data_IF_401888099268
#
_entry.id   IF_401888099268
#
_cell.length_a   1.000
_cell.length_b   1.000
_cell.length_c   1.000
_cell.angle_alpha   90.00
_cell.angle_beta   90.00
_cell.angle_gamma   90.00
#
_symmetry.space_group_name_H-M   'P 1'
#
loop_
_entity.id
_entity.type
_entity.pdbx_description
1 polymer ?
#
# COMPACT_ATOMS: atom_id res chain seq x y z
N UNK A 1 16.69 -31.07 -17.44
CA UNK A 1 17.33 -29.64 -17.54
C UNK A 1 15.93 -28.71 -17.17
N UNK A 2 16.39 -27.96 -15.91
CA UNK A 2 15.39 -27.21 -15.22
C UNK A 2 16.43 -25.98 -16.08
N UNK A 3 15.19 -25.06 -16.92
CA UNK A 3 15.14 -23.56 -17.37
C UNK A 3 14.84 -23.00 -15.93
N UNK A 4 16.69 -22.21 -15.76
CA UNK A 4 16.23 -21.56 -14.62
C UNK A 4 16.13 -20.50 -15.70
N UNK A 5 14.10 -19.40 -15.74
CA UNK A 5 14.46 -17.97 -15.88
C UNK A 5 15.25 -16.63 -15.31
N UNK A 6 15.18 -16.39 -16.30
CA UNK A 6 15.74 -14.92 -15.46
C UNK A 6 15.00 -14.15 -14.81
N UNK A 7 15.56 -13.36 -13.68
CA UNK A 7 14.78 -12.44 -12.89
C UNK A 7 14.02 -11.61 -13.88
N UNK A 8 14.09 -10.91 -14.68
CA UNK A 8 13.81 -10.23 -16.03
C UNK A 8 12.71 -10.66 -16.91
N UNK A 9 12.63 -12.36 -17.02
CA UNK A 9 11.62 -12.80 -17.39
C UNK A 9 10.48 -13.35 -16.90
N UNK A 10 10.88 -13.07 -15.23
CA UNK A 10 9.88 -13.38 -14.68
C UNK A 10 8.92 -12.26 -14.31
N UNK A 11 9.65 -11.02 -14.13
CA UNK A 11 8.99 -9.56 -14.17
C UNK A 11 8.22 -9.16 -14.97
N UNK A 12 8.35 -9.37 -16.79
CA UNK A 12 7.48 -9.40 -17.71
C UNK A 12 6.72 -10.17 -17.74
N UNK A 13 6.33 -11.36 -17.24
CA UNK A 13 5.28 -11.95 -17.03
C UNK A 13 4.28 -11.98 -16.17
N UNK A 14 4.79 -10.69 -15.12
CA UNK A 14 3.68 -10.03 -13.78
C UNK A 14 2.95 -8.92 -14.20
N UNK A 15 3.91 -8.35 -15.05
CA UNK A 15 2.91 -6.95 -15.43
C UNK A 15 2.05 -7.48 -16.32
N UNK A 16 1.92 -8.26 -16.92
CA UNK A 16 0.74 -8.62 -17.34
C UNK A 16 -0.28 -10.08 -16.84
N UNK A 17 -0.45 -10.05 -15.77
CA UNK A 17 -1.37 -10.59 -14.69
C UNK A 17 -2.24 -9.93 -13.75
N UNK A 18 -3.65 -10.64 -14.02
CA UNK A 18 -4.54 -9.90 -13.33
C UNK A 18 -4.39 -8.93 -11.94
N UNK A 19 -4.89 -8.18 -11.56
CA UNK A 19 -3.89 -7.09 -10.42
C UNK A 19 -3.94 -8.29 -9.07
N UNK A 20 -4.85 -9.49 -8.82
CA UNK A 20 -4.89 -9.98 -7.82
C UNK A 20 -3.63 -10.74 -7.53
N UNK A 21 -2.76 -10.80 -8.88
CA UNK A 21 -1.11 -11.32 -8.42
C UNK A 21 -0.01 -10.47 -8.41
N UNK A 22 -0.54 -8.75 -8.33
CA UNK A 22 0.14 -7.46 -8.17
C UNK A 22 -0.23 -7.02 -6.78
N UNK A 23 -1.19 -7.09 -6.56
CA UNK A 23 -1.93 -6.39 -5.52
C UNK A 23 -2.23 -7.34 -4.13
N UNK A 24 -1.99 -7.03 -2.78
CA UNK A 24 -2.70 -7.49 -1.44
C UNK A 24 -3.30 -7.11 -1.18
N UNK A 25 -4.74 -7.52 -0.37
CA UNK A 25 -5.04 -6.67 0.81
C UNK A 25 -4.75 -6.53 2.18
N UNK A 26 -4.51 -6.11 2.82
CA UNK A 26 -3.98 -6.53 4.07
C UNK A 26 -4.69 -5.54 5.02
N UNK A 27 -5.02 -5.42 6.24
CA UNK A 27 -5.98 -5.14 6.97
C UNK A 27 -4.78 -5.09 8.74
N UNK A 28 -4.35 -3.56 9.07
CA UNK A 28 -3.63 -3.48 10.39
C UNK A 28 -4.79 -2.96 10.94
N UNK A 29 -4.25 -2.69 12.55
CA UNK A 29 -4.87 -2.36 13.49
C UNK A 29 -5.68 -0.66 12.71
N UNK A 30 -4.92 0.54 12.41
CA UNK A 30 -5.64 1.29 11.94
C UNK A 30 -6.86 0.96 11.05
N UNK A 31 -6.80 0.24 10.04
CA UNK A 31 -7.83 -0.79 9.27
C UNK A 31 -9.26 -0.92 9.90
N UNK A 32 -8.58 -1.80 11.16
CA UNK A 32 -9.77 -2.61 12.67
C UNK A 32 -10.48 -1.05 13.26
N UNK A 33 -9.31 -0.08 13.65
CA UNK A 33 -9.92 0.92 14.20
C UNK A 33 -10.89 2.06 13.36
N UNK A 34 -10.54 1.89 11.88
CA UNK A 34 -11.19 3.05 10.86
C UNK A 34 -12.47 2.64 11.06
N UNK A 35 -13.10 1.09 11.46
CA UNK A 35 -14.63 1.10 11.65
C UNK A 35 -15.32 2.02 12.61
N UNK A 36 -14.82 2.18 13.68
CA UNK A 36 -15.23 2.82 14.91
C UNK A 36 -15.02 4.25 14.48
N UNK A 37 -13.66 4.76 14.04
CA UNK A 37 -13.48 6.13 14.10
C UNK A 37 -13.64 6.64 12.72
N UNK A 38 -14.06 6.31 11.43
CA UNK A 38 -14.25 7.30 10.22
C UNK A 38 -15.46 6.24 9.59
N UNK A 39 -16.25 7.59 8.73
CA UNK A 39 -17.52 7.06 8.46
C UNK A 39 -16.94 6.34 7.30
N UNK A 40 -15.77 6.09 6.76
CA UNK A 40 -15.75 5.13 5.90
C UNK A 40 -14.19 4.30 5.97
N UNK A 41 -14.30 3.21 6.88
CA UNK A 41 -13.29 2.26 6.63
C UNK A 41 -12.91 2.04 5.43
N UNK A 42 -10.93 2.01 6.00
CA UNK A 42 -10.17 1.79 5.04
C UNK A 42 -9.67 0.12 5.23
N UNK A 43 -8.97 -0.23 4.12
CA UNK A 43 -8.24 -1.31 3.69
C UNK A 43 -6.65 -0.95 3.13
N UNK A 44 -5.92 -1.68 3.79
CA UNK A 44 -4.09 -1.10 3.39
C UNK A 44 -4.07 -1.82 1.93
N UNK A 45 -3.66 -1.28 0.70
CA UNK A 45 -3.40 -1.98 -0.57
C UNK A 45 -2.01 -2.18 -0.28
N UNK A 46 -1.38 -3.10 -0.50
CA UNK A 46 0.13 -3.43 -1.19
C UNK A 46 0.37 -3.84 -2.28
N UNK A 47 1.40 -3.08 -2.99
CA UNK A 47 2.01 -3.40 -4.04
C UNK A 47 3.20 -4.61 -4.10
N UNK A 48 3.28 -5.70 -4.95
CA UNK A 48 4.05 -6.99 -4.40
C UNK A 48 6.03 -6.66 -5.82
N UNK A 49 5.44 -6.10 -6.45
CA UNK A 49 6.28 -5.34 -7.12
C UNK A 49 7.16 -3.87 -6.43
N UNK A 50 6.71 -2.98 -5.73
CA UNK A 50 7.58 -1.99 -4.67
C UNK A 50 8.43 -2.78 -3.48
N UNK A 51 8.01 -4.13 -3.36
CA UNK A 51 8.66 -4.55 -2.28
C UNK A 51 9.60 -5.89 -2.52
N UNK A 52 10.05 -6.43 -3.92
CA UNK A 52 10.66 -7.34 -4.14
C UNK A 52 11.95 -6.80 -4.05
N UNK A 53 12.80 -6.55 -3.00
CA UNK A 53 14.39 -6.76 -2.64
C UNK A 53 14.64 -7.99 -2.17
N UNK A 54 15.73 -8.48 -2.92
CA UNK A 54 16.45 -9.39 -2.51
C UNK A 54 16.92 -9.85 -1.42
N UNK A 55 17.22 -10.88 -0.65
CA UNK A 55 17.51 -11.31 0.76
C UNK A 55 18.29 -10.71 1.15
N UNK A 56 19.42 -10.14 -0.29
CA UNK A 56 20.98 -9.05 0.30
C UNK A 56 20.66 -7.55 0.53
N UNK A 57 19.26 -6.94 -0.19
CA UNK A 57 19.25 -5.72 0.01
C UNK A 57 17.90 -5.22 0.50
N UNK A 58 17.62 -6.06 1.54
CA UNK A 58 16.94 -6.03 2.71
C UNK A 58 17.59 -5.27 3.75
N UNK A 59 18.19 -3.79 3.64
CA UNK A 59 18.29 -2.82 4.51
C UNK A 59 17.45 -1.86 4.87
N UNK A 60 16.33 -2.61 5.66
CA UNK A 60 15.46 -1.54 6.29
C UNK A 60 15.51 -1.54 7.79
N UNK A 61 16.11 0.08 7.98
CA UNK A 61 15.95 0.62 9.24
C UNK A 61 14.65 0.58 9.77
N UNK A 62 13.86 -0.32 10.35
CA UNK A 62 12.72 -0.26 10.76
C UNK A 62 12.87 0.65 11.74
N UNK A 63 12.42 1.97 11.64
CA UNK A 63 12.03 3.56 12.35
C UNK A 63 11.47 2.99 13.92
N UNK A 64 11.54 2.81 15.64
CA UNK A 64 10.66 2.78 16.14
C UNK A 64 9.91 4.03 15.63
N UNK A 65 8.18 3.97 15.82
CA UNK A 65 7.18 4.87 15.94
C UNK A 65 6.96 4.66 14.48
N UNK A 66 7.18 4.18 13.09
CA UNK A 66 6.99 4.51 11.63
C UNK A 66 5.84 3.36 11.15
N UNK A 67 5.57 2.64 11.76
CA UNK A 67 4.62 1.73 11.57
C UNK A 67 2.99 2.59 11.82
N UNK A 68 3.36 3.97 11.75
CA UNK A 68 2.23 4.97 11.75
C UNK A 68 2.15 6.35 11.49
N UNK A 69 3.72 6.46 10.76
CA UNK A 69 4.10 8.30 10.80
C UNK A 69 4.26 8.63 9.47
N UNK A 70 3.97 9.23 9.02
CA UNK A 70 4.89 9.99 7.62
C UNK A 70 6.09 9.99 7.48
N UNK A 71 6.20 9.03 6.60
CA UNK A 71 7.36 8.58 6.30
C UNK A 71 8.48 9.80 5.57
N UNK A 72 9.85 9.86 5.03
CA UNK A 72 10.28 10.68 4.42
C UNK A 72 9.64 11.35 3.10
N UNK A 73 10.17 12.24 2.64
CA UNK A 73 9.00 13.15 1.68
C UNK A 73 9.18 12.10 0.29
N UNK A 74 10.14 11.32 0.10
CA UNK A 74 10.69 10.91 -1.26
C UNK A 74 9.85 9.79 -1.56
N UNK A 75 10.29 8.84 -0.72
CA UNK A 75 9.49 7.56 -1.09
C UNK A 75 8.24 6.66 -0.96
N UNK A 76 8.15 6.31 -2.05
CA UNK A 76 7.34 5.07 -2.50
C UNK A 76 7.39 3.80 -1.57
N UNK A 77 6.68 4.52 -0.57
CA UNK A 77 6.76 2.83 0.60
C UNK A 77 5.92 1.45 -0.15
N UNK A 78 5.19 1.13 -1.16
CA UNK A 78 4.83 0.44 -1.94
C UNK A 78 3.48 -0.56 -1.03
N UNK A 79 3.14 0.70 -0.23
CA UNK A 79 1.80 0.65 -0.07
C UNK A 79 1.01 1.59 -0.08
N UNK A 80 -0.40 1.52 0.09
CA UNK A 80 -1.51 2.77 0.37
C UNK A 80 -2.76 2.19 1.52
N UNK A 81 -3.08 3.73 2.04
CA UNK A 81 -4.85 3.15 2.54
C UNK A 81 -5.45 3.70 1.34
N UNK A 82 -6.70 2.95 1.29
CA UNK A 82 -7.97 3.01 0.45
C UNK A 82 -9.47 2.73 0.98
N UNK A 83 -10.07 3.54 0.69
CA UNK A 83 -11.66 3.38 1.49
C UNK A 83 -12.28 1.85 0.98
N UNK A 84 -12.81 0.99 1.94
CA UNK A 84 -13.17 -0.36 1.44
C UNK A 84 -14.23 -0.34 0.36
N UNK A 85 -15.08 0.93 -0.04
CA UNK A 85 -16.24 1.20 -0.85
C UNK A 85 -15.43 1.37 -2.30
N UNK A 86 -14.16 1.88 -2.28
CA UNK A 86 -13.54 2.04 -3.79
C UNK A 86 -12.80 0.85 -4.33
N UNK A 87 -12.18 0.11 -3.40
CA UNK A 87 -11.88 -1.31 -3.61
C UNK A 87 -12.28 -1.69 -4.91
N UNK A 88 -13.41 -1.86 -5.45
CA UNK A 88 -14.34 -2.51 -6.72
C UNK A 88 -13.41 -1.87 -7.70
N UNK A 89 -12.98 -0.53 -7.67
CA UNK A 89 -13.16 0.37 -8.57
C UNK A 89 -11.51 0.60 -8.84
N UNK A 90 -10.32 0.42 -8.15
CA UNK A 90 -9.37 0.68 -7.44
C UNK A 90 -8.80 -0.64 -8.06
N UNK A 91 -9.64 -1.98 -7.49
CA UNK A 91 -8.92 -3.09 -8.60
C UNK A 91 -9.38 -3.11 -10.09
N UNK A 92 -10.23 -2.52 -10.75
CA UNK A 92 -10.15 -2.53 -11.77
C UNK A 92 -9.05 -1.51 -12.50
N UNK A 93 -8.76 -0.19 -11.84
CA UNK A 93 -7.77 0.49 -12.64
C UNK A 93 -6.33 -0.11 -12.28
N UNK A 94 -6.16 -1.03 -11.12
CA UNK A 94 -4.73 -1.64 -10.68
C UNK A 94 -4.59 -2.77 -11.90
N UNK A 95 -5.37 -3.24 -12.72
CA UNK A 95 -5.57 -4.21 -13.51
C UNK A 95 -4.75 -4.02 -14.62
N UNK A 96 -4.56 -2.71 -15.20
CA UNK A 96 -3.91 -1.73 -16.05
C UNK A 96 -2.42 -1.84 -15.11
N UNK A 97 -1.29 -2.61 -15.54
CA UNK A 97 -0.16 -2.69 -14.52
C UNK A 97 0.58 -1.53 -14.26
N UNK A 98 0.49 -0.35 -15.19
CA UNK A 98 1.40 0.86 -15.20
C UNK A 98 0.22 1.92 -14.24
N UNK A 99 -0.41 1.71 -13.20
CA UNK A 99 -1.51 2.86 -12.82
C UNK A 99 -1.37 2.71 -11.11
N UNK A 100 -0.53 1.90 -10.79
CA UNK A 100 -0.09 2.23 -9.34
C UNK A 100 0.53 3.65 -8.56
N UNK A 101 1.15 4.18 -9.54
CA UNK A 101 1.46 5.39 -9.78
C UNK A 101 0.75 6.80 -10.11
N UNK A 102 -0.47 6.34 -10.49
CA UNK A 102 -1.38 7.47 -11.10
C UNK A 102 -2.78 7.29 -9.41
N UNK A 103 -2.71 5.74 -9.17
CA UNK A 103 -3.43 5.77 -7.63
C UNK A 103 -3.07 5.94 -6.36
N UNK A 104 -1.27 6.35 -6.66
CA UNK A 104 -0.50 6.10 -5.29
C UNK A 104 -0.83 7.18 -4.47
N UNK A 105 -1.22 6.85 -3.23
CA UNK A 105 -1.31 8.15 -2.21
C UNK A 105 -0.53 7.56 -0.98
N UNK A 106 0.52 8.05 -0.64
CA UNK A 106 1.86 8.59 0.19
C UNK A 106 0.64 7.95 1.83
N UNK A 107 0.48 7.18 2.80
CA UNK A 107 0.30 7.15 3.78
C UNK A 107 0.71 8.39 4.62
N UNK A 108 -0.48 8.81 5.77
CA UNK A 108 -1.51 7.99 5.93
C UNK A 108 -2.79 9.19 4.72
N UNK A 109 -1.94 9.50 3.47
CA UNK A 109 -3.11 10.48 2.95
C UNK A 109 -4.45 9.40 2.21
N UNK A 110 -5.22 9.71 2.08
CA UNK A 110 -6.51 9.39 1.44
C UNK A 110 -6.98 9.92 0.32
N UNK A 111 -7.21 9.98 -1.13
CA UNK A 111 -7.22 10.74 -2.17
C UNK A 111 -8.78 11.22 -1.60
N UNK A 112 -8.74 12.80 -1.52
CA UNK A 112 -9.91 13.61 -1.44
C UNK A 112 -10.40 13.80 0.31
N UNK A 113 -9.09 14.07 0.80
CA UNK A 113 -9.38 13.80 2.25
C UNK A 113 -8.30 14.95 2.61
N UNK A 114 -8.27 15.98 3.81
CA UNK A 114 -7.62 16.23 4.33
C UNK A 114 -6.84 15.80 5.65
N UNK A 115 -6.11 16.06 6.37
CA UNK A 115 -5.71 15.68 7.46
C UNK A 115 -6.60 14.54 8.95
N UNK A 116 -7.40 15.38 9.12
CA UNK A 116 -8.26 15.36 9.94
C UNK A 116 -9.46 14.10 8.91
N UNK A 117 -9.44 13.51 8.01
CA UNK A 117 -9.86 12.30 7.75
C UNK A 117 -8.61 11.27 7.23
N UNK A 118 -7.48 11.44 7.61
CA UNK A 118 -6.31 10.66 6.86
C UNK A 118 -6.41 9.40 8.28
N UNK A 119 -6.26 7.40 7.96
CA UNK A 119 -6.41 7.15 8.84
C UNK A 119 -5.51 7.09 10.14
N UNK A 120 -5.65 6.87 11.27
CA UNK A 120 -5.05 7.33 12.50
C UNK A 120 -4.92 8.59 12.84
N UNK A 121 -5.97 9.60 12.75
CA UNK A 121 -6.02 10.89 13.39
C UNK A 121 -6.94 10.87 14.47
N UNK A 122 -7.36 10.21 15.29
CA UNK A 122 -7.81 9.88 16.23
C UNK A 122 -6.81 9.21 17.48
N UNK A 123 -5.41 8.64 16.66
CA UNK A 123 -4.35 8.70 17.43
C UNK A 123 -3.50 9.82 17.91
N UNK A 124 -3.73 10.91 17.19
CA UNK A 124 -2.63 12.19 17.81
C UNK A 124 -4.21 12.73 18.84
N UNK A 125 -5.21 12.12 18.86
CA UNK A 125 -5.77 13.39 20.01
C UNK A 125 -5.62 12.33 21.71
N UNK A 126 -5.20 11.14 21.32
CA UNK A 126 -5.02 10.63 22.71
C UNK A 126 -3.11 11.18 23.43
N UNK A 127 -2.41 11.81 22.64
CA UNK A 127 -1.21 12.12 23.50
C UNK A 127 -1.19 13.31 24.31
N UNK A 128 -1.56 12.67 25.83
CA UNK A 128 -0.99 13.91 26.57
C UNK A 128 -0.08 13.52 27.21
#
# INVERSE_FOLDING_TARGET
>A
MVVVKSPADLELKIQGLAPRYNFCLFVDEICLESLDYMSMPVVKVLCRISGFRGEYEREYTVYPGYEDRETEEEEDVGWMYREVVDYCGIYVRLAEATDWYEEYVRPPGLMFCDEDGFPGFWRKKGIK
#
